data_IF_883707483368
#
_entry.id   IF_883707483368
#
_cell.length_a   1.000
_cell.length_b   1.000
_cell.length_c   1.000
_cell.angle_alpha   90.00
_cell.angle_beta   90.00
_cell.angle_gamma   90.00
#
_symmetry.space_group_name_H-M   'P 1'
#
loop_
_entity.id
_entity.type
_entity.pdbx_description
1 polymer ?
#
# COMPACT_ATOMS: atom_id res chain seq x y z
N UNK A 1 -21.18 3.30 -5.46
CA UNK A 1 -22.43 3.90 -4.94
C UNK A 1 -21.90 5.12 -3.85
N UNK A 2 -22.44 6.19 -3.36
CA UNK A 2 -22.36 6.83 -2.42
C UNK A 2 -21.84 6.05 -0.94
N UNK A 3 -22.51 5.56 -0.81
CA UNK A 3 -22.62 4.20 0.39
C UNK A 3 -23.39 3.01 0.01
N UNK A 4 -23.04 1.97 0.55
CA UNK A 4 -23.61 0.26 0.52
C UNK A 4 -24.34 -0.09 1.96
N UNK A 5 -25.30 0.52 2.69
CA UNK A 5 -25.41 -0.09 3.99
C UNK A 5 -26.52 -1.27 4.02
N UNK A 6 -26.37 -1.39 6.09
CA UNK A 6 -27.78 -1.54 6.56
C UNK A 6 -27.86 -3.34 5.53
N UNK A 7 -29.29 -3.85 4.92
CA UNK A 7 -29.46 -4.67 4.48
C UNK A 7 -28.80 -5.12 3.06
N UNK A 8 -28.41 -3.93 2.35
CA UNK A 8 -28.54 -4.34 0.90
C UNK A 8 -26.84 -4.84 1.40
N UNK A 9 -26.23 -4.27 1.96
CA UNK A 9 -24.38 -4.99 2.40
C UNK A 9 -24.41 -6.53 2.55
N UNK A 10 -25.47 -6.68 3.84
CA UNK A 10 -25.78 -7.82 4.01
C UNK A 10 -25.93 -8.92 3.40
N UNK A 11 -26.70 -8.68 2.08
CA UNK A 11 -27.38 -9.40 1.23
C UNK A 11 -26.19 -9.47 -0.09
N UNK A 12 -25.59 -8.57 0.07
CA UNK A 12 -24.62 -8.56 -1.07
C UNK A 12 -23.42 -9.88 -0.26
N UNK A 13 -23.10 -9.84 0.86
CA UNK A 13 -21.91 -10.81 1.47
C UNK A 13 -22.81 -11.92 1.62
N UNK A 14 -23.92 -12.30 1.58
CA UNK A 14 -24.48 -13.67 1.99
C UNK A 14 -24.80 -14.07 0.74
N UNK A 15 -24.77 -13.50 -0.57
CA UNK A 15 -24.62 -14.21 -2.07
C UNK A 15 -23.62 -14.24 -2.52
N UNK A 16 -22.73 -13.48 -2.19
CA UNK A 16 -21.31 -13.86 -2.63
C UNK A 16 -20.90 -15.53 -2.06
N UNK A 17 -21.19 -15.53 -0.45
CA UNK A 17 -20.60 -16.46 0.22
C UNK A 17 -21.30 -17.77 0.00
N UNK A 18 -22.70 -17.45 -1.04
CA UNK A 18 -23.51 -18.58 -1.52
C UNK A 18 -23.00 -18.79 -3.01
N UNK A 19 -21.94 -18.29 -3.41
CA UNK A 19 -22.17 -18.50 -5.26
C UNK A 19 -23.21 -18.09 -5.74
N UNK A 20 -24.27 -17.55 -5.09
CA UNK A 20 -25.30 -17.04 -5.93
C UNK A 20 -24.99 -15.77 -7.02
N UNK A 21 -23.88 -14.87 -6.33
CA UNK A 21 -24.23 -13.75 -7.14
C UNK A 21 -22.79 -13.64 -6.79
N UNK A 22 -21.75 -13.38 -7.68
CA UNK A 22 -20.68 -12.68 -7.48
C UNK A 22 -20.40 -11.18 -7.35
N UNK A 23 -20.41 -10.52 -6.61
CA UNK A 23 -20.20 -8.89 -6.17
C UNK A 23 -18.74 -8.45 -5.70
N UNK A 24 -19.12 -7.09 -5.85
CA UNK A 24 -18.37 -6.32 -4.69
C UNK A 24 -18.78 -4.73 -4.58
N UNK A 25 -19.06 -4.08 -3.51
CA UNK A 25 -19.28 -2.80 -3.77
C UNK A 25 -17.77 -2.19 -3.49
N UNK A 26 -17.66 -0.89 -3.62
CA UNK A 26 -16.76 0.06 -3.44
C UNK A 26 -17.48 1.80 -3.48
N UNK A 27 -17.07 2.36 -2.47
CA UNK A 27 -17.22 3.62 -2.07
C UNK A 27 -16.99 4.46 -3.39
N UNK A 28 -18.18 5.86 -3.98
CA UNK A 28 -17.79 6.59 -5.25
C UNK A 28 -16.44 7.17 -4.80
N UNK A 29 -15.64 7.67 -5.52
CA UNK A 29 -14.47 8.94 -5.67
C UNK A 29 -15.23 10.04 -5.36
N UNK A 30 -14.17 10.84 -4.23
CA UNK A 30 -15.07 12.30 -4.05
C UNK A 30 -16.30 12.26 -3.15
N UNK A 31 -16.66 13.65 -3.48
CA UNK A 31 -17.62 14.05 -2.87
C UNK A 31 -18.68 15.27 -3.48
N UNK A 32 -20.04 15.34 -3.21
CA UNK A 32 -20.94 16.49 -4.29
C UNK A 32 -21.15 16.04 -5.46
N UNK A 33 -21.01 17.27 -6.28
CA UNK A 33 -20.58 17.45 -7.82
C UNK A 33 -19.12 16.72 -8.33
N UNK A 34 -18.19 17.17 -7.81
CA UNK A 34 -17.17 15.82 -7.96
C UNK A 34 -17.70 14.82 -8.21
N UNK A 35 -18.20 14.13 -7.21
CA UNK A 35 -18.71 12.54 -7.20
C UNK A 35 -19.48 12.17 -8.49
N UNK A 36 -20.37 13.22 -8.64
CA UNK A 36 -21.23 12.95 -10.39
C UNK A 36 -20.25 12.98 -11.25
N UNK A 37 -19.58 14.03 -11.27
CA UNK A 37 -18.19 14.23 -12.55
C UNK A 37 -17.39 12.71 -12.64
N UNK A 38 -16.94 12.57 -11.83
CA UNK A 38 -16.11 11.07 -11.71
C UNK A 38 -17.02 9.95 -12.02
N UNK A 39 -18.15 10.04 -11.03
CA UNK A 39 -18.63 8.63 -12.08
C UNK A 39 -19.50 8.89 -13.27
N UNK A 40 -19.29 9.54 -14.10
CA UNK A 40 -19.55 10.38 -15.50
C UNK A 40 -18.07 10.24 -16.39
N UNK A 41 -17.02 10.12 -15.53
CA UNK A 41 -15.80 9.44 -16.04
C UNK A 41 -15.73 8.35 -16.29
N UNK A 42 -16.04 7.65 -15.06
CA UNK A 42 -15.67 5.89 -15.13
C UNK A 42 -16.98 5.45 -15.98
N UNK A 43 -18.01 6.07 -15.97
CA UNK A 43 -19.34 5.39 -16.78
C UNK A 43 -19.08 5.64 -18.47
N UNK A 44 -18.18 7.02 -18.94
CA UNK A 44 -17.62 7.32 -20.11
C UNK A 44 -16.52 6.26 -20.39
N UNK A 45 -15.61 5.80 -19.38
CA UNK A 45 -14.42 4.65 -19.37
C UNK A 45 -14.79 3.29 -19.68
N UNK A 46 -16.42 2.95 -18.97
CA UNK A 46 -16.62 1.31 -19.15
C UNK A 46 -17.51 1.46 -20.09
N UNK A 47 -18.15 2.61 -20.75
CA UNK A 47 -19.18 2.35 -21.75
C UNK A 47 -20.44 2.26 -20.97
N UNK A 48 -20.79 2.65 -19.91
CA UNK A 48 -22.20 2.60 -19.21
C UNK A 48 -22.22 3.84 -19.35
N UNK A 49 -23.29 4.02 -18.31
CA UNK A 49 -24.29 5.58 -17.82
C UNK A 49 -24.01 5.41 -16.36
N UNK A 50 -23.67 6.86 -15.93
CA UNK A 50 -23.99 7.43 -14.48
C UNK A 50 -25.12 7.63 -14.07
N UNK A 51 -26.23 6.98 -12.72
CA UNK A 51 -26.80 6.85 -12.62
C UNK A 51 -27.51 7.89 -11.40
N UNK A 52 -27.31 8.92 -11.45
CA UNK A 52 -28.15 10.10 -10.69
C UNK A 52 -29.16 10.11 -10.59
N UNK A 53 -29.78 10.75 -9.21
CA UNK A 53 -31.06 11.29 -8.73
C UNK A 53 -31.64 12.05 -9.93
N UNK A 54 -30.40 13.22 -10.16
CA UNK A 54 -31.10 14.16 -10.95
C UNK A 54 -31.28 14.05 -12.43
N UNK A 55 -31.79 12.79 -12.65
CA UNK A 55 -32.05 12.33 -14.14
C UNK A 55 -32.60 11.53 -14.05
N UNK A 56 -33.65 11.97 -12.52
CA UNK A 56 -35.04 11.07 -12.72
C UNK A 56 -34.57 9.42 -12.98
N UNK A 57 -34.14 8.59 -12.93
CA UNK A 57 -33.92 7.77 -13.57
C UNK A 57 -34.17 6.54 -12.30
N UNK A 58 -34.60 5.50 -11.64
CA UNK A 58 -35.10 4.54 -10.91
C UNK A 58 -34.23 3.81 -10.93
N UNK A 59 -33.87 2.86 -9.79
CA UNK A 59 -33.02 2.06 -10.27
C UNK A 59 -33.45 0.43 -10.93
N UNK A 60 -35.03 0.39 -10.49
CA UNK A 60 -36.04 -0.54 -11.16
C UNK A 60 -36.18 -0.41 -12.40
N UNK A 61 -35.59 0.64 -13.26
CA UNK A 61 -35.42 0.68 -14.96
C UNK A 61 -34.15 0.26 -15.68
N UNK A 62 -33.08 -0.13 -14.44
CA UNK A 62 -31.63 0.03 -15.65
C UNK A 62 -31.90 -1.38 -16.38
N UNK A 63 -31.02 -1.26 -17.50
CA UNK A 63 -31.22 -2.40 -18.12
C UNK A 63 -29.62 -2.63 -18.39
N UNK A 64 -29.57 -3.91 -18.51
CA UNK A 64 -27.56 -4.52 -18.84
C UNK A 64 -26.69 -3.43 -19.66
N UNK A 65 -27.76 -3.31 -20.96
CA UNK A 65 -26.90 -1.66 -21.53
C UNK A 65 -26.53 -0.66 -20.96
N UNK A 66 -27.15 -0.07 -19.80
CA UNK A 66 -26.69 0.99 -19.06
C UNK A 66 -25.53 0.34 -18.17
N UNK A 67 -25.45 -0.50 -17.79
CA UNK A 67 -23.85 -1.21 -17.02
C UNK A 67 -22.49 -1.06 -17.64
N UNK A 68 -21.89 -0.69 -17.22
CA UNK A 68 -20.14 -0.50 -17.57
C UNK A 68 -19.67 -1.54 -17.74
N UNK A 69 -18.49 -1.87 -18.86
CA UNK A 69 -17.70 -3.06 -19.16
C UNK A 69 -16.48 -3.07 -18.69
N UNK A 70 -15.57 -3.32 -18.24
CA UNK A 70 -14.37 -3.69 -17.84
C UNK A 70 -13.69 -5.53 -18.14
N UNK A 71 -12.42 -5.32 -18.75
CA UNK A 71 -11.66 -6.84 -18.72
C UNK A 71 -11.13 -7.16 -17.35
N UNK A 72 -10.83 -6.13 -16.75
CA UNK A 72 -10.46 -6.71 -15.02
C UNK A 72 -10.74 -5.30 -14.19
N UNK A 73 -11.26 -5.89 -12.91
CA UNK A 73 -11.58 -4.92 -11.79
C UNK A 73 -10.73 -5.28 -10.91
N UNK A 74 -9.50 -4.82 -9.81
CA UNK A 74 -8.92 -4.92 -8.99
C UNK A 74 -9.38 -4.33 -7.55
N UNK A 75 -9.51 -4.26 -6.65
CA UNK A 75 -10.41 -3.86 -5.50
C UNK A 75 -8.92 -4.56 -4.33
N UNK A 76 -8.36 -3.10 -3.86
CA UNK A 76 -7.88 -3.34 -2.75
C UNK A 76 -8.45 -3.06 -1.47
N UNK A 77 -8.01 -2.08 -0.04
CA UNK A 77 -8.33 -2.07 1.03
C UNK A 77 -8.92 -0.29 0.48
N UNK A 78 -7.48 0.67 -0.20
CA UNK A 78 -7.49 2.09 -0.06
C UNK A 78 -7.49 2.34 -0.97
N UNK A 79 -7.56 1.48 -2.68
CA UNK A 79 -7.48 1.73 -3.91
C UNK A 79 -8.37 0.28 -4.64
N UNK A 80 -9.02 1.28 -6.18
CA UNK A 80 -9.49 0.39 -6.87
C UNK A 80 -9.47 0.86 -8.51
N UNK A 81 -8.64 0.00 -8.97
CA UNK A 81 -8.03 -0.33 -10.43
C UNK A 81 -9.14 -1.11 -11.37
N UNK A 82 -9.35 -0.35 -12.25
CA UNK A 82 -10.08 -0.87 -13.72
C UNK A 82 -8.91 -0.92 -15.18
N UNK A 83 -9.46 -1.85 -15.82
CA UNK A 83 -8.29 -2.10 -16.44
C UNK A 83 -9.14 -2.76 -17.92
N UNK A 84 -8.93 -1.97 -18.77
CA UNK A 84 -9.61 -2.27 -20.43
C UNK A 84 -11.02 -1.92 -19.94
N UNK A 85 -11.54 -0.65 -19.91
CA UNK A 85 -12.90 -0.37 -19.76
C UNK A 85 -13.59 -0.04 -21.76
N UNK A 86 -14.73 -0.61 -21.86
CA UNK A 86 -15.02 -0.68 -22.94
C UNK A 86 -16.09 0.35 -23.95
N UNK A 87 -15.40 1.61 -22.97
CA UNK A 87 -15.51 3.03 -23.32
C UNK A 87 -14.91 3.31 -24.82
N UNK A 88 -16.06 4.00 -26.03
CA UNK A 88 -15.79 4.13 -27.24
C UNK A 88 -14.59 5.14 -26.73
N UNK A 89 -13.60 4.81 -27.72
CA UNK A 89 -12.11 6.01 -27.77
C UNK A 89 -12.35 7.79 -28.21
N UNK A 90 -13.84 7.55 -28.97
CA UNK A 90 -14.15 9.19 -29.48
C UNK A 90 -14.86 9.92 -28.14
N UNK A 91 -15.44 8.92 -27.53
CA UNK A 91 -16.74 10.07 -26.05
C UNK A 91 -14.91 9.66 -24.81
N UNK A 92 -14.09 9.17 -25.04
CA UNK A 92 -13.33 9.47 -23.76
C UNK A 92 -12.65 10.72 -24.52
N UNK A 93 -11.81 10.81 -25.64
CA UNK A 93 -11.42 11.64 -26.49
C UNK A 93 -12.07 13.19 -25.99
N UNK A 94 -13.75 12.99 -26.54
CA UNK A 94 -14.30 14.19 -26.32
C UNK A 94 -13.90 14.52 -24.45
N UNK A 95 -14.36 13.93 -23.35
CA UNK A 95 -13.99 13.87 -22.15
C UNK A 95 -13.08 14.37 -22.01
N UNK A 96 -11.68 14.19 -22.52
CA UNK A 96 -10.48 14.60 -22.06
C UNK A 96 -10.62 16.31 -22.08
N UNK A 97 -10.98 16.16 -23.68
CA UNK A 97 -11.26 17.90 -24.54
C UNK A 97 -12.35 19.37 -23.81
N UNK A 98 -12.99 18.31 -22.87
CA UNK A 98 -13.71 18.86 -21.83
C UNK A 98 -13.31 19.44 -20.94
N UNK A 99 -12.61 18.63 -19.96
CA UNK A 99 -11.43 18.59 -18.90
C UNK A 99 -10.65 19.89 -19.04
N UNK A 100 -9.89 19.69 -20.23
CA UNK A 100 -8.84 20.27 -20.32
C UNK A 100 -9.53 21.86 -21.08
N UNK A 101 -10.21 22.16 -21.64
CA UNK A 101 -11.37 23.69 -21.55
C UNK A 101 -11.57 23.66 -20.25
N UNK A 102 -12.15 23.01 -18.99
CA UNK A 102 -12.62 23.80 -17.79
C UNK A 102 -10.97 23.75 -17.00
N UNK A 103 -9.88 23.55 -17.29
CA UNK A 103 -8.76 23.59 -17.02
C UNK A 103 -7.92 25.26 -16.52
N UNK A 104 -8.53 25.45 -18.29
CA UNK A 104 -8.11 26.84 -18.80
C UNK A 104 -9.00 28.09 -18.12
N UNK A 105 -10.40 27.41 -18.47
CA UNK A 105 -11.75 28.72 -17.49
C UNK A 105 -11.75 28.96 -16.40
N UNK A 106 -10.91 27.87 -15.28
CA UNK A 106 -10.64 28.01 -14.23
C UNK A 106 -9.64 29.09 -13.48
N UNK A 107 -10.19 29.94 -12.64
CA UNK A 107 -9.58 30.65 -12.05
C UNK A 107 -8.75 30.18 -10.72
N UNK A 108 -9.65 28.89 -10.06
CA UNK A 108 -9.63 28.62 -8.52
C UNK A 108 -8.05 27.57 -8.74
N UNK A 109 -6.98 27.65 -8.52
CA UNK A 109 -5.88 26.82 -8.11
C UNK A 109 -6.16 25.59 -7.84
N UNK A 110 -7.04 25.29 -6.54
CA UNK A 110 -7.82 24.43 -6.34
C UNK A 110 -8.59 23.06 -7.48
N UNK A 111 -9.27 23.82 -8.23
CA UNK A 111 -10.04 23.59 -8.57
C UNK A 111 -9.42 22.62 -10.32
N UNK A 112 -8.22 23.79 -10.72
CA UNK A 112 -7.34 23.20 -11.27
C UNK A 112 -6.72 22.02 -11.29
N UNK A 113 -6.23 22.11 -9.90
CA UNK A 113 -5.78 20.76 -9.40
C UNK A 113 -6.36 19.62 -9.86
N UNK A 114 -7.13 19.58 -8.77
CA UNK A 114 -8.67 18.26 -9.51
C UNK A 114 -8.49 18.15 -10.21
N UNK A 115 -8.90 19.26 -11.55
CA UNK A 115 -9.13 18.36 -12.84
C UNK A 115 -7.80 17.91 -13.39
N UNK A 116 -6.56 18.44 -13.15
CA UNK A 116 -5.34 18.03 -13.46
C UNK A 116 -5.60 16.54 -13.33
N UNK A 117 -5.61 16.47 -11.62
CA UNK A 117 -5.86 15.03 -11.01
C UNK A 117 -6.99 14.09 -11.88
N UNK A 118 -7.98 14.37 -12.18
CA UNK A 118 -8.91 13.98 -13.15
C UNK A 118 -8.48 13.32 -14.87
N UNK A 119 -7.94 14.20 -14.99
CA UNK A 119 -7.26 14.42 -16.73
C UNK A 119 -6.47 13.28 -16.89
N UNK A 120 -5.25 13.40 -15.60
CA UNK A 120 -4.46 12.43 -15.69
C UNK A 120 -4.66 11.05 -15.46
N UNK A 121 -5.93 10.44 -14.48
CA UNK A 121 -6.60 9.81 -14.58
C UNK A 121 -6.80 9.33 -15.84
N UNK A 122 -7.84 9.40 -16.45
CA UNK A 122 -7.84 9.49 -17.74
C UNK A 122 -7.16 9.04 -19.23
N UNK A 123 -6.14 10.40 -19.06
CA UNK A 123 -5.17 10.13 -20.55
C UNK A 123 -3.98 9.05 -19.69
N UNK A 124 -4.06 8.79 -18.48
CA UNK A 124 -2.64 8.08 -17.99
C UNK A 124 -2.66 6.59 -18.02
N UNK A 125 -3.87 6.06 -18.23
CA UNK A 125 -4.06 4.84 -18.76
C UNK A 125 -3.59 4.08 -17.33
N UNK A 126 -3.28 2.41 -17.97
CA UNK A 126 -3.01 1.68 -17.24
C UNK A 126 -2.06 0.61 -17.60
N UNK A 127 -1.17 0.64 -17.30
CA UNK A 127 0.15 -0.16 -18.00
C UNK A 127 0.29 -1.57 -17.31
N UNK A 128 -0.24 -2.97 -18.11
CA UNK A 128 -0.31 -3.86 -17.97
C UNK A 128 1.51 -4.86 -18.10
N UNK A 129 2.08 -5.58 -16.91
CA UNK A 129 3.03 -5.86 -17.09
C UNK A 129 2.88 -7.38 -16.77
N UNK A 130 2.79 -8.50 -17.92
CA UNK A 130 2.41 -9.78 -17.97
C UNK A 130 4.23 -10.83 -17.87
N UNK A 131 4.40 -11.22 -16.13
CA UNK A 131 5.09 -11.84 -16.28
C UNK A 131 5.11 -13.21 -15.99
N UNK A 132 6.28 -13.81 -17.07
CA UNK A 132 6.49 -15.04 -17.60
C UNK A 132 7.30 -15.49 -16.55
N UNK A 133 7.46 -17.56 -16.36
CA UNK A 133 8.06 -18.20 -16.20
C UNK A 133 8.06 -19.97 -16.67
N UNK A 134 8.68 -20.77 -16.35
CA UNK A 134 8.81 -22.05 -16.96
C UNK A 134 8.24 -23.02 -15.86
N UNK A 135 8.06 -22.35 -14.72
CA UNK A 135 6.33 -23.38 -13.40
C UNK A 135 5.95 -22.38 -13.23
N UNK A 136 5.21 -23.02 -12.83
CA UNK A 136 3.78 -22.23 -12.05
C UNK A 136 4.29 -21.41 -10.61
N UNK A 137 5.52 -22.07 -10.05
CA UNK A 137 5.64 -21.67 -8.50
C UNK A 137 6.79 -20.82 -9.23
N UNK A 138 7.81 -20.80 -9.77
CA UNK A 138 8.72 -19.73 -10.27
C UNK A 138 7.90 -18.14 -11.00
N UNK A 139 6.69 -18.53 -11.42
CA UNK A 139 5.72 -17.50 -12.07
C UNK A 139 5.33 -17.06 -10.99
N UNK A 140 4.80 -17.29 -9.61
CA UNK A 140 4.48 -16.90 -8.78
C UNK A 140 5.66 -16.26 -7.51
N UNK A 141 6.45 -16.63 -7.94
CA UNK A 141 8.20 -15.63 -7.24
C UNK A 141 8.51 -14.77 -8.04
N UNK A 142 8.45 -14.66 -9.34
CA UNK A 142 8.69 -13.89 -10.02
C UNK A 142 8.17 -12.74 -9.98
N UNK A 143 6.52 -13.01 -9.90
CA UNK A 143 5.37 -12.07 -10.09
C UNK A 143 5.87 -11.35 -8.92
N UNK A 144 6.01 -12.07 -7.63
CA UNK A 144 5.95 -11.26 -6.22
C UNK A 144 7.08 -10.05 -6.47
N UNK A 145 8.34 -10.96 -6.78
CA UNK A 145 9.19 -9.74 -7.09
C UNK A 145 9.32 -8.83 -7.95
N UNK A 146 8.25 -8.81 -8.49
CA UNK A 146 8.07 -7.86 -10.07
C UNK A 146 7.57 -7.02 -9.32
N UNK A 147 6.43 -7.28 -8.42
CA UNK A 147 5.42 -6.65 -7.67
C UNK A 147 6.35 -5.36 -6.87
N UNK A 148 7.01 -6.32 -5.95
CA UNK A 148 8.20 -5.25 -5.18
C UNK A 148 8.81 -4.11 -5.64
N UNK A 149 9.42 -4.96 -6.76
CA UNK A 149 10.18 -4.11 -7.57
C UNK A 149 9.44 -2.81 -8.18
N UNK A 150 8.55 -2.93 -8.55
CA UNK A 150 8.01 -2.10 -8.82
C UNK A 150 7.20 -0.80 -7.91
N UNK A 151 6.77 -1.06 -6.69
CA UNK A 151 6.62 -0.37 -5.46
C UNK A 151 7.67 0.12 -4.89
N UNK A 152 8.78 -0.44 -4.81
CA UNK A 152 10.20 0.08 -4.02
C UNK A 152 10.76 1.72 -5.40
N UNK A 153 10.14 1.01 -6.68
CA UNK A 153 11.00 1.96 -7.72
C UNK A 153 9.72 3.22 -7.37
N UNK A 154 8.20 2.97 -7.44
CA UNK A 154 7.53 4.32 -6.94
C UNK A 154 7.87 4.92 -6.12
N UNK A 155 8.41 4.41 -4.77
CA UNK A 155 8.35 5.10 -3.74
C UNK A 155 10.03 6.05 -3.52
N UNK A 156 11.04 5.32 -4.89
CA UNK A 156 12.05 6.25 -5.17
C UNK A 156 12.17 7.44 -6.12
N UNK A 157 10.60 6.98 -6.35
CA UNK A 157 10.87 8.07 -7.49
C UNK A 157 9.94 9.64 -6.91
N UNK A 158 9.33 9.34 -5.65
CA UNK A 158 8.33 9.85 -4.99
C UNK A 158 9.40 10.78 -3.65
N UNK A 159 9.99 10.13 -3.19
CA UNK A 159 10.66 10.94 -2.52
C UNK A 159 12.67 10.85 -2.63
N UNK A 160 12.60 9.90 -3.69
CA UNK A 160 14.01 10.01 -3.93
C UNK A 160 14.88 8.67 -2.62
N UNK A 161 16.10 8.47 -3.42
CA UNK A 161 16.76 7.48 -2.84
C UNK A 161 17.81 7.44 -1.60
N UNK A 162 18.31 6.66 -0.97
CA UNK A 162 19.22 7.10 0.49
C UNK A 162 20.42 6.10 -0.09
N UNK A 163 21.98 5.88 0.65
CA UNK A 163 22.67 4.83 0.93
C UNK A 163 21.56 4.01 1.75
N UNK A 164 21.90 2.26 1.17
CA UNK A 164 20.69 1.60 1.57
C UNK A 164 22.17 0.78 3.26
N UNK A 165 21.22 -0.34 3.33
CA UNK A 165 22.20 -1.14 4.64
C UNK A 165 22.00 -0.46 5.79
N UNK A 166 21.39 0.13 6.32
CA UNK A 166 21.17 0.68 7.59
C UNK A 166 22.05 2.27 7.81
N UNK A 167 23.07 2.85 6.55
CA UNK A 167 23.57 3.71 6.35
C UNK A 167 23.28 5.12 6.73
N UNK A 168 21.97 5.56 5.72
CA UNK A 168 20.97 6.63 5.66
C UNK A 168 20.67 6.76 7.49
N UNK A 169 19.92 6.03 8.11
CA UNK A 169 19.15 6.50 9.37
C UNK A 169 20.42 6.82 10.50
N UNK A 170 21.85 5.97 10.41
CA UNK A 170 22.84 6.35 10.86
C UNK A 170 23.86 7.65 10.47
N UNK A 171 23.19 7.84 9.64
CA UNK A 171 23.82 9.11 9.36
C UNK A 171 22.69 10.40 9.86
N UNK A 172 21.39 9.99 9.45
CA UNK A 172 20.90 10.83 9.96
C UNK A 172 20.41 11.08 11.75
N UNK A 173 21.20 10.26 12.41
CA UNK A 173 21.36 10.59 13.86
C UNK A 173 22.24 11.57 14.45
N UNK A 174 23.15 11.84 13.81
CA UNK A 174 24.29 12.99 14.12
C UNK A 174 23.93 14.08 13.74
N UNK A 175 22.50 14.38 13.81
CA UNK A 175 22.11 15.36 14.01
C UNK A 175 21.17 15.29 15.38
N UNK A 176 20.91 14.47 16.16
CA UNK A 176 20.54 14.14 17.46
C UNK A 176 21.52 14.61 18.68
N UNK A 177 22.56 14.80 17.73
CA UNK A 177 24.40 15.03 18.92
C UNK A 177 23.95 16.74 19.06
N UNK A 178 23.37 17.61 18.47
CA UNK A 178 22.89 18.68 18.41
C UNK A 178 21.70 19.18 19.66
N UNK A 179 20.57 17.86 19.96
CA UNK A 179 19.41 18.12 20.54
C UNK A 179 20.06 17.75 22.09
N UNK A 180 20.04 18.71 23.02
CA UNK A 180 20.33 19.21 24.30
C UNK A 180 18.83 19.34 24.94
N UNK A 181 18.27 18.43 25.78
CA UNK A 181 17.10 18.26 26.57
C UNK A 181 17.22 18.00 27.87
N UNK A 182 16.32 18.46 28.72
CA UNK A 182 16.51 17.56 30.02
C UNK A 182 15.60 17.03 30.49
N UNK A 183 16.35 16.11 31.71
CA UNK A 183 15.95 14.93 31.77
C UNK A 183 16.06 13.61 31.41
N UNK A 184 14.75 12.84 31.65
CA UNK A 184 13.92 12.07 30.95
C UNK A 184 13.86 11.93 29.07
N UNK A 185 13.77 13.01 29.09
CA UNK A 185 13.75 13.72 27.52
C UNK A 185 15.20 13.26 26.69
N UNK A 186 16.39 13.74 27.65
CA UNK A 186 17.67 13.38 27.07
C UNK A 186 17.87 11.80 27.10
N UNK A 187 17.43 11.26 28.07
CA UNK A 187 17.49 9.71 28.05
C UNK A 187 16.55 9.23 26.58
N UNK A 188 15.33 9.44 26.29
CA UNK A 188 14.93 8.86 25.05
C UNK A 188 15.60 9.52 23.67
N UNK A 189 16.40 10.43 23.94
CA UNK A 189 17.59 10.73 22.56
C UNK A 189 18.45 9.98 22.36
N UNK A 190 19.10 9.39 23.56
CA UNK A 190 19.71 8.17 23.82
C UNK A 190 19.72 7.12 23.55
N UNK A 191 18.36 6.65 23.65
CA UNK A 191 17.53 5.30 23.20
C UNK A 191 17.01 5.12 21.52
N UNK A 192 16.82 6.36 21.41
CA UNK A 192 16.47 6.84 19.57
C UNK A 192 18.14 6.12 19.00
N UNK A 193 18.97 6.89 19.05
CA UNK A 193 20.44 7.34 18.57
C UNK A 193 21.10 5.50 18.95
N UNK A 194 20.60 5.18 20.05
CA UNK A 194 21.03 3.33 19.92
C UNK A 194 20.45 2.59 19.24
N UNK A 195 19.05 2.70 19.01
CA UNK A 195 17.61 1.63 18.34
C UNK A 195 18.19 2.04 16.66
N UNK A 196 18.97 3.25 16.04
CA UNK A 196 19.13 3.73 14.78
C UNK A 196 20.14 2.80 14.37
N UNK A 197 20.67 2.37 15.59
CA UNK A 197 22.37 1.28 14.79
C UNK A 197 22.07 0.13 15.04
N UNK A 198 20.55 -0.72 15.53
CA UNK A 198 20.59 -2.10 15.43
C UNK A 198 20.16 -2.63 14.44
N UNK A 199 19.86 -2.00 13.04
CA UNK A 199 19.52 -2.50 11.66
C UNK A 199 20.89 -2.90 10.72
N UNK A 200 21.74 -2.03 10.55
CA UNK A 200 23.15 -2.65 10.90
C UNK A 200 23.46 -3.63 11.37
N UNK A 201 23.82 -3.42 13.00
CA UNK A 201 24.26 -4.21 13.83
C UNK A 201 23.65 -5.96 12.90
N UNK A 202 22.74 -6.48 13.03
CA UNK A 202 21.95 -7.25 12.48
C UNK A 202 22.11 -7.52 11.20
N UNK A 203 21.98 -6.53 10.54
CA UNK A 203 22.57 -6.84 8.73
C UNK A 203 23.90 -7.41 9.07
N UNK A 204 25.22 -6.72 9.41
CA UNK A 204 26.00 -7.43 9.61
C UNK A 204 26.08 -8.76 10.65
N UNK A 205 25.71 -9.06 11.56
CA UNK A 205 25.66 -10.07 12.19
C UNK A 205 25.12 -11.46 11.47
N UNK A 206 24.25 -11.18 10.45
CA UNK A 206 23.81 -12.18 9.87
C UNK A 206 24.44 -12.57 8.20
N UNK A 207 25.21 -11.54 8.28
CA UNK A 207 26.33 -11.85 7.54
C UNK A 207 27.34 -12.63 7.74
N UNK A 208 27.66 -12.76 9.35
CA UNK A 208 28.80 -13.50 10.05
C UNK A 208 30.06 -12.74 10.36
N UNK A 209 29.45 -11.39 10.61
CA UNK A 209 30.28 -10.52 11.17
C UNK A 209 30.18 -9.80 12.62
N UNK A 210 30.88 -9.13 13.20
CA UNK A 210 30.95 -8.38 14.48
C UNK A 210 30.27 -7.46 14.14
N UNK A 211 28.71 -7.15 14.47
CA UNK A 211 28.21 -5.98 13.89
C UNK A 211 28.43 -4.53 14.82
N UNK A 212 28.98 -4.87 15.87
CA UNK A 212 29.73 -3.45 16.64
C UNK A 212 30.80 -2.52 16.01
N UNK A 213 31.75 -3.35 15.49
CA UNK A 213 33.02 -3.79 15.19
C UNK A 213 32.33 -2.72 13.68
N UNK A 214 31.50 -3.29 12.85
CA UNK A 214 31.01 -2.89 11.45
C UNK A 214 30.22 -1.12 11.97
N UNK A 215 29.49 -1.34 12.34
CA UNK A 215 28.86 -0.07 13.17
C UNK A 215 29.77 1.00 13.53
N UNK A 216 31.09 0.76 14.20
CA UNK A 216 32.12 1.77 14.57
C UNK A 216 33.09 2.08 13.60
N UNK A 217 33.01 1.02 12.56
CA UNK A 217 34.03 1.61 11.24
C UNK A 217 33.15 2.34 10.49
N UNK A 218 31.63 1.80 9.73
CA UNK A 218 31.08 2.61 9.18
C UNK A 218 30.71 3.79 9.40
N UNK A 219 30.94 4.43 10.93
CA UNK A 219 30.49 6.00 11.60
C UNK A 219 31.36 7.11 11.01
N UNK A 220 32.78 6.11 11.35
CA UNK A 220 33.87 7.05 11.06
C UNK A 220 33.91 7.10 9.04
N UNK A 221 33.45 6.72 8.64
CA UNK A 221 32.97 6.39 7.00
C UNK A 221 32.16 7.75 6.10
N UNK A 222 32.53 7.79 5.00
CA UNK A 222 31.78 9.03 4.27
C UNK A 222 30.46 9.08 3.89
N UNK A 223 30.10 9.88 3.70
CA UNK A 223 27.92 9.82 3.68
C UNK A 223 27.38 8.44 3.14
N UNK A 224 27.96 8.32 1.85
CA UNK A 224 27.76 7.41 1.17
C UNK A 224 28.13 6.21 1.57
N UNK A 225 29.32 6.11 2.22
CA UNK A 225 30.35 5.08 2.29
C UNK A 225 29.69 4.06 3.67
N UNK A 226 29.50 2.52 3.41
CA UNK A 226 28.77 1.56 4.21
C UNK A 226 29.64 0.32 3.67
N UNK A 227 29.15 -0.64 4.36
CA UNK A 227 29.44 -2.09 4.36
C UNK A 227 28.24 -2.90 3.55
N UNK A 228 28.44 -3.01 2.17
CA UNK A 228 28.45 -4.03 1.74
C UNK A 228 27.86 -5.65 2.28
N UNK A 229 27.16 -6.05 2.90
CA UNK A 229 26.84 -7.39 3.24
C UNK A 229 26.55 -8.28 2.38
N UNK A 230 26.22 -7.86 0.81
CA UNK A 230 26.46 -9.08 -0.67
C UNK A 230 28.11 -9.88 -0.41
N UNK A 231 28.68 -8.35 -0.24
CA UNK A 231 29.94 -8.57 -1.02
C UNK A 231 31.19 -8.50 0.38
N UNK A 232 30.51 -8.33 1.28
CA UNK A 232 31.56 -8.11 2.73
C UNK A 232 32.73 -7.31 2.44
N UNK A 233 32.24 -6.14 1.87
CA UNK A 233 33.69 -5.12 1.63
C UNK A 233 32.74 -3.43 1.83
N UNK A 234 33.54 -2.73 2.56
CA UNK A 234 33.68 -1.25 2.68
C UNK A 234 33.15 -0.26 1.52
N UNK A 235 32.61 0.37 1.25
CA UNK A 235 32.64 1.45 0.18
C UNK A 235 31.48 2.23 -0.16
N UNK A 236 31.08 2.96 -1.43
CA UNK A 236 30.15 3.73 -1.76
C UNK A 236 29.11 2.71 -2.01
N UNK A 237 27.82 2.48 -1.57
CA UNK A 237 26.76 1.66 -1.13
C UNK A 237 26.00 2.43 -2.44
N UNK A 238 25.77 3.33 -2.70
CA UNK A 238 24.92 4.27 -3.74
C UNK A 238 25.47 3.57 -5.00
N UNK A 239 26.74 3.29 -5.49
CA UNK A 239 27.93 2.72 -6.14
C UNK A 239 27.96 1.19 -6.60
N UNK A 240 27.82 1.34 -5.62
CA UNK A 240 27.58 -0.41 -5.20
C UNK A 240 26.22 -1.15 -5.76
N UNK A 241 24.93 -0.21 -5.63
CA UNK A 241 23.91 -0.53 -5.94
C UNK A 241 23.01 -0.95 -4.87
N UNK A 242 23.43 -0.89 -3.91
CA UNK A 242 22.91 -0.91 -2.01
C UNK A 242 22.41 -0.16 -1.98
N UNK A 243 20.39 0.30 -2.46
CA UNK A 243 20.15 1.61 -2.28
C UNK A 243 18.69 1.77 -1.28
N UNK A 244 18.02 2.15 -0.40
CA UNK A 244 17.00 2.41 0.05
C UNK A 244 16.27 3.22 -0.52
N UNK A 245 14.52 3.39 -0.98
CA UNK A 245 13.60 4.52 -0.85
C UNK A 245 14.04 5.67 -0.05
N UNK A 246 14.18 6.62 0.10
CA UNK A 246 14.24 7.46 1.04
C UNK A 246 12.70 7.20 1.86
N UNK A 247 11.48 7.45 1.12
CA UNK A 247 10.25 6.59 1.89
C UNK A 247 9.80 5.69 2.86
N UNK A 248 10.54 4.13 2.38
CA UNK A 248 10.79 3.70 2.95
C UNK A 248 11.51 3.32 4.06
N UNK A 249 12.80 4.10 4.55
CA UNK A 249 13.69 4.14 5.78
C UNK A 249 12.74 5.25 6.92
N UNK A 250 12.18 6.62 5.77
CA UNK A 250 11.36 7.13 7.06
C UNK A 250 10.13 6.76 7.32
N UNK A 251 9.39 6.09 6.65
CA UNK A 251 8.06 5.52 7.16
C UNK A 251 8.65 4.10 8.24
N UNK A 252 9.53 3.80 7.92
CA UNK A 252 9.91 2.43 9.03
C UNK A 252 9.98 3.10 10.31
N UNK A 253 10.87 4.26 10.44
CA UNK A 253 11.57 4.64 11.81
C UNK A 253 10.46 5.42 12.39
N UNK A 254 9.56 6.27 11.24
CA UNK A 254 8.26 6.81 12.15
C UNK A 254 7.54 5.97 12.56
N UNK A 255 7.10 4.58 12.07
CA UNK A 255 5.75 3.62 12.35
C UNK A 255 6.69 3.03 14.09
N UNK A 256 7.73 2.86 13.57
CA UNK A 256 8.74 2.12 14.95
C UNK A 256 8.46 2.91 15.96
N UNK A 257 8.69 4.47 15.68
CA UNK A 257 8.53 5.04 17.28
C UNK A 257 6.77 5.50 17.32
N UNK A 258 5.93 5.23 16.17
CA UNK A 258 4.78 5.45 17.36
C UNK A 258 4.62 4.25 17.74
N UNK A 259 4.72 3.36 17.46
CA UNK A 259 4.22 1.94 17.95
C UNK A 259 5.11 1.88 19.10
N UNK A 260 6.21 2.10 19.45
CA UNK A 260 7.06 2.24 20.68
C UNK A 260 6.25 2.80 21.80
N UNK A 261 6.19 4.58 21.24
CA UNK A 261 5.56 5.50 22.36
C UNK A 261 4.30 5.14 22.54
N UNK A 262 3.58 4.18 22.25
CA UNK A 262 2.40 3.42 22.42
C UNK A 262 2.27 2.50 23.54
N UNK A 263 3.55 1.65 23.37
CA UNK A 263 3.88 0.55 24.03
C UNK A 263 4.00 1.19 25.67
N UNK A 264 5.28 2.09 25.24
CA UNK A 264 5.77 2.42 26.49
C UNK A 264 4.84 3.55 27.08
N UNK A 265 3.74 4.02 26.97
CA UNK A 265 2.48 4.62 27.77
C UNK A 265 1.57 3.62 28.02
N UNK A 266 1.32 2.51 27.60
CA UNK A 266 0.43 0.91 28.24
C UNK A 266 0.76 1.06 29.57
N UNK A 267 0.05 1.49 30.27
CA UNK A 267 0.06 1.06 32.22
C UNK A 267 -1.20 -0.38 31.90
N UNK A 268 -2.08 -0.77 30.86
CA UNK A 268 -3.05 -1.78 30.97
C UNK A 268 -3.35 -2.65 29.89
N UNK A 269 -3.11 -3.73 29.77
CA UNK A 269 -3.90 -4.64 28.95
C UNK A 269 -5.18 -5.69 29.43
N UNK A 270 -5.98 -5.50 28.51
CA UNK A 270 -6.99 -6.74 28.65
C UNK A 270 -7.19 -7.52 27.68
N UNK A 271 -6.88 -8.71 28.14
CA UNK A 271 -7.23 -9.70 27.17
C UNK A 271 -8.60 -10.67 27.62
N UNK A 272 -8.80 -11.13 26.99
CA UNK A 272 -10.05 -12.20 26.70
C UNK A 272 -9.33 -13.69 27.25
N UNK A 273 -9.36 -14.50 28.08
CA UNK A 273 -9.02 -15.68 28.95
C UNK A 273 -9.39 -16.58 28.04
N UNK A 274 -8.09 -17.13 27.55
CA UNK A 274 -8.07 -18.21 26.63
C UNK A 274 -9.66 -19.32 26.91
N UNK A 275 -10.80 -19.30 26.04
CA UNK A 275 -11.01 -20.66 26.27
C UNK A 275 -10.83 -21.85 26.20
N UNK A 276 -10.55 -22.65 27.43
CA UNK A 276 -10.23 -24.35 27.24
C UNK A 276 -11.33 -24.67 25.99
N UNK A 277 -11.08 -25.12 24.46
CA UNK A 277 -11.93 -25.76 23.87
C UNK A 277 -11.92 -26.86 24.94
N UNK A 278 -13.52 -26.88 25.07
CA UNK A 278 -14.30 -28.04 25.29
C UNK A 278 -13.96 -29.11 24.35
N UNK A 279 -13.41 -30.39 24.42
CA UNK A 279 -13.36 -31.21 24.07
C UNK A 279 -14.42 -31.69 23.21
N UNK A 280 -14.98 -31.56 22.06
CA UNK A 280 -16.12 -31.65 21.64
C UNK A 280 -16.90 -32.67 22.30
N UNK A 281 -18.31 -32.97 22.56
CA UNK A 281 -18.56 -33.90 23.05
C UNK A 281 -18.32 -34.77 22.07
N UNK A 282 -18.12 -36.26 22.40
CA UNK A 282 -18.33 -37.53 21.02
C UNK A 282 -19.50 -37.54 21.01
N UNK A 283 -19.73 -37.09 19.79
CA UNK A 283 -20.38 -37.44 18.72
C UNK A 283 -21.00 -38.54 19.12
N UNK A 284 -22.19 -39.53 19.29
CA UNK A 284 -22.63 -40.66 19.59
C UNK A 284 -22.86 -41.29 18.47
N UNK A 285 -21.42 -41.93 17.82
CA UNK A 285 -21.63 -42.58 16.63
C UNK A 285 -20.71 -42.49 15.27
N UNK A 286 -19.97 -43.39 14.98
CA UNK A 286 -19.17 -43.96 14.25
C UNK A 286 -17.51 -43.75 14.18
N UNK A 287 -17.43 -45.66 14.81
CA UNK A 287 -16.36 -46.04 15.05
C UNK A 287 -14.64 -45.78 14.30
N UNK A 288 -13.66 -46.14 14.85
CA UNK A 288 -12.48 -46.90 14.14
C UNK A 288 -11.16 -45.60 13.49
N UNK A 289 -10.26 -45.71 14.18
CA UNK A 289 -9.08 -45.36 14.08
C UNK A 289 -8.53 -43.76 14.25
N UNK A 290 -7.44 -43.65 15.14
CA UNK A 290 -6.50 -42.50 15.58
C UNK A 290 -5.60 -42.37 14.67
N UNK A 291 -5.44 -41.03 14.88
CA UNK A 291 -3.66 -40.54 14.70
C UNK A 291 -3.61 -39.10 15.14
N UNK A 292 -3.08 -38.84 16.33
CA UNK A 292 -2.87 -37.83 16.31
C UNK A 292 -1.70 -36.95 15.58
N UNK A 293 -1.83 -36.01 15.87
CA UNK A 293 -0.55 -34.68 15.39
C UNK A 293 -1.08 -33.60 16.13
N UNK A 294 0.17 -33.72 17.91
CA UNK A 294 1.50 -33.08 17.35
C UNK A 294 1.81 -31.73 16.89
N UNK A 295 1.41 -30.54 17.34
CA UNK A 295 2.11 -29.09 17.45
C UNK A 295 1.99 -28.69 15.85
#
# INVERSE_FOLDING_TARGET
>A
AEDVEGEALATLVVNKLRGTLQGAAVKAPGFGDRRKQMLEDIAILTGGKAITEDLGLKLEGIRVEDLGKARTVTIDKDNTTIVEGAGGTKAIEGRVKQIRAQIEDTTSDYDREKLQERLAKLVGGVAIIKVGAATETEMKEKKARVEDAMHATKAAVEEGIVPGGGVAIMRAAKKLDKLELEGDQQIGVNIVKRAIEEPMRLIAANAGHEGSIVVQKVRGMGHDEGFNAQTEKYGNLVKAGVIDPAKVVRSALQNAASVSALLLTTEALISEIPEEKKAEAPMPGGGGGGMGGMY
#
